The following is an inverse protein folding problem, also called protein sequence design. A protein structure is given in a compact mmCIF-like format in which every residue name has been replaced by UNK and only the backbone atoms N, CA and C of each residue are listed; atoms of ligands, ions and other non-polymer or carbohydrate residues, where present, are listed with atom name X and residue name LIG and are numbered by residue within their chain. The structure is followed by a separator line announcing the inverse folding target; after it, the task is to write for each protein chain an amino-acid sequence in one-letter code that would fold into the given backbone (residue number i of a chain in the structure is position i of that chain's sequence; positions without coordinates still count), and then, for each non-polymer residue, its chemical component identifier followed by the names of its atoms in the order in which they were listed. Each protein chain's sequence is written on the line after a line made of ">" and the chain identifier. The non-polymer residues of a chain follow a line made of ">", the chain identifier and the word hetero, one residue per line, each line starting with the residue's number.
data_IF_308970870046
#
_entry.id   IF_308970870046
#
_cell.length_a   1.000
_cell.length_b   1.000
_cell.length_c   1.000
_cell.angle_alpha   90.00
_cell.angle_beta   90.00
_cell.angle_gamma   90.00
#
_symmetry.space_group_name_H-M   'P 1'
#
loop_
_entity.id
_entity.type
_entity.pdbx_description
1 polymer ?
#
# COMPACT_ATOMS: atom_id res chain seq x y z
N UNK A 1 -102.00 70.83 -32.97
CA UNK A 1 -100.42 70.80 -33.05
C UNK A 1 -99.59 71.94 -32.48
N UNK A 2 -99.17 72.30 -31.73
CA UNK A 2 -97.99 73.37 -32.02
C UNK A 2 -96.94 73.15 -31.87
N UNK A 3 -96.47 73.65 -32.80
CA UNK A 3 -94.86 74.40 -33.37
C UNK A 3 -94.23 74.57 -32.17
N UNK A 4 -93.26 73.84 -31.96
CA UNK A 4 -91.76 73.79 -31.18
C UNK A 4 -91.32 74.97 -31.07
N UNK A 5 -90.75 75.93 -31.15
CA UNK A 5 -89.80 77.24 -31.90
C UNK A 5 -88.88 76.40 -31.59
N UNK A 6 -88.05 76.85 -33.04
CA UNK A 6 -86.27 76.24 -32.73
C UNK A 6 -85.42 76.87 -31.22
N UNK A 7 -85.68 77.76 -30.92
CA UNK A 7 -85.24 77.74 -29.27
C UNK A 7 -85.27 76.40 -28.37
N UNK A 8 -86.54 76.44 -28.38
CA UNK A 8 -86.97 75.19 -27.54
C UNK A 8 -86.28 73.53 -27.79
N UNK A 9 -86.23 73.37 -28.84
CA UNK A 9 -85.96 71.77 -29.83
C UNK A 9 -84.13 72.03 -29.01
N UNK A 10 -83.93 73.57 -29.42
CA UNK A 10 -82.03 73.67 -29.11
C UNK A 10 -82.03 73.31 -27.75
N UNK A 11 -82.83 74.22 -26.32
CA UNK A 11 -82.46 73.95 -24.86
C UNK A 11 -82.79 72.71 -24.95
N UNK A 12 -84.03 71.80 -25.10
CA UNK A 12 -84.09 70.14 -24.66
C UNK A 12 -83.35 69.50 -25.48
N UNK A 13 -82.68 69.86 -26.47
CA UNK A 13 -81.94 69.08 -27.06
C UNK A 13 -80.66 69.25 -25.91
N UNK A 14 -79.79 70.52 -25.42
CA UNK A 14 -78.89 70.92 -24.57
C UNK A 14 -79.24 69.76 -22.95
N UNK A 15 -80.05 70.16 -23.19
CA UNK A 15 -80.40 69.27 -21.59
C UNK A 15 -80.40 67.52 -21.60
N UNK A 16 -80.99 67.24 -22.94
CA UNK A 16 -80.25 65.65 -23.46
C UNK A 16 -79.45 65.18 -23.24
N UNK A 17 -78.44 65.89 -23.90
CA UNK A 17 -76.83 65.97 -23.74
C UNK A 17 -76.06 66.22 -23.23
N UNK A 18 -76.35 66.96 -21.71
CA UNK A 18 -76.00 67.07 -20.46
C UNK A 18 -76.36 65.68 -20.09
N UNK A 19 -77.69 65.40 -19.93
CA UNK A 19 -78.38 63.92 -18.89
C UNK A 19 -77.20 63.10 -19.63
N UNK A 20 -77.42 62.31 -20.69
CA UNK A 20 -76.38 61.44 -21.82
C UNK A 20 -75.15 61.43 -21.03
N UNK A 21 -74.20 62.43 -21.03
CA UNK A 21 -72.96 62.69 -20.87
C UNK A 21 -72.83 62.53 -19.62
N UNK A 22 -73.56 62.73 -18.10
CA UNK A 22 -73.78 62.60 -17.02
C UNK A 22 -73.82 60.86 -16.62
N UNK A 23 -74.72 60.28 -17.38
CA UNK A 23 -74.80 59.17 -17.53
C UNK A 23 -73.56 57.79 -18.15
N UNK A 24 -73.28 58.36 -18.98
CA UNK A 24 -72.18 58.30 -20.06
C UNK A 24 -70.71 58.46 -18.95
N UNK A 25 -70.61 59.25 -17.89
CA UNK A 25 -69.87 59.46 -16.72
C UNK A 25 -69.92 58.49 -15.40
N UNK A 26 -71.19 57.84 -15.08
CA UNK A 26 -71.62 57.33 -14.11
C UNK A 26 -71.04 55.89 -14.43
N UNK A 27 -71.30 55.17 -15.33
CA UNK A 27 -70.92 54.73 -16.46
C UNK A 27 -69.68 53.55 -16.47
N UNK A 28 -68.81 54.89 -16.65
CA UNK A 28 -67.21 55.16 -16.43
C UNK A 28 -66.99 54.88 -15.27
N UNK A 29 -67.41 55.53 -14.35
CA UNK A 29 -67.58 55.36 -12.96
C UNK A 29 -67.46 54.14 -12.30
N UNK A 30 -68.68 53.68 -12.74
CA UNK A 30 -68.74 51.74 -12.52
C UNK A 30 -67.78 51.15 -13.05
N UNK A 31 -67.78 51.49 -14.22
CA UNK A 31 -66.44 50.33 -15.26
C UNK A 31 -65.29 50.35 -13.86
N UNK A 32 -64.26 51.84 -14.13
CA UNK A 32 -63.72 51.79 -13.20
C UNK A 32 -63.23 51.06 -12.08
N UNK A 33 -64.18 51.45 -10.85
CA UNK A 33 -64.77 50.83 -9.63
C UNK A 33 -64.95 48.83 -9.72
N UNK A 34 -65.55 48.97 -11.15
CA UNK A 34 -65.36 47.26 -10.89
C UNK A 34 -63.91 46.35 -11.83
N UNK A 35 -62.70 47.33 -12.42
CA UNK A 35 -61.80 47.20 -12.77
C UNK A 35 -60.51 47.44 -11.43
N UNK A 36 -61.29 48.54 -10.40
CA UNK A 36 -60.55 48.58 -8.98
C UNK A 36 -60.76 46.69 -7.98
N UNK A 37 -61.59 46.95 -8.12
CA UNK A 37 -62.31 45.31 -7.47
C UNK A 37 -61.66 44.13 -8.10
N UNK A 38 -61.76 44.02 -9.07
CA UNK A 38 -60.99 42.87 -9.87
C UNK A 38 -59.26 42.62 -9.50
N UNK A 39 -58.60 44.18 -9.41
CA UNK A 39 -57.24 44.30 -8.80
C UNK A 39 -56.86 44.09 -7.49
N UNK A 40 -57.94 44.74 -6.39
CA UNK A 40 -57.65 43.92 -5.46
C UNK A 40 -57.90 42.39 -5.10
N UNK A 41 -58.70 41.97 -5.85
CA UNK A 41 -58.88 40.50 -5.62
C UNK A 41 -57.86 39.64 -6.17
N UNK A 42 -57.22 40.26 -7.38
CA UNK A 42 -55.93 39.94 -7.45
C UNK A 42 -54.54 39.61 -7.13
N UNK A 43 -54.48 40.73 -6.17
CA UNK A 43 -53.95 40.87 -5.05
C UNK A 43 -53.71 40.47 -3.69
N UNK A 44 -55.35 40.04 -3.28
CA UNK A 44 -55.43 38.69 -2.65
C UNK A 44 -55.59 37.39 -2.92
N UNK A 45 -55.59 37.14 -4.16
CA UNK A 45 -54.53 36.08 -4.74
C UNK A 45 -53.25 35.82 -4.82
N UNK A 46 -52.44 36.54 -4.75
CA UNK A 46 -51.29 36.77 -5.62
C UNK A 46 -50.26 36.70 -3.95
N UNK A 47 -51.24 36.87 -2.52
CA UNK A 47 -50.79 36.92 -1.21
C UNK A 47 -50.91 35.54 -0.44
N UNK A 48 -49.85 34.56 -0.57
CA UNK A 48 -49.79 33.46 -0.24
C UNK A 48 -49.95 33.72 1.51
N UNK A 49 -51.01 32.70 1.74
CA UNK A 49 -51.53 33.20 3.56
C UNK A 49 -50.59 33.25 4.61
N UNK A 50 -50.14 33.91 4.89
CA UNK A 50 -49.03 33.83 6.18
C UNK A 50 -48.79 32.73 6.98
N UNK A 51 -49.75 32.06 7.01
CA UNK A 51 -50.32 30.43 8.33
C UNK A 51 -49.39 29.60 7.12
N UNK A 52 -49.36 29.61 5.53
CA UNK A 52 -48.54 28.51 4.66
C UNK A 52 -47.27 28.86 4.90
N UNK A 53 -46.55 30.12 4.82
CA UNK A 53 -45.21 30.59 4.39
C UNK A 53 -44.79 30.17 6.02
N UNK A 54 -45.53 29.98 6.86
CA UNK A 54 -44.80 30.13 8.37
C UNK A 54 -44.73 28.37 8.61
N UNK A 55 -45.71 28.00 8.08
CA UNK A 55 -46.20 26.16 8.19
C UNK A 55 -44.59 25.85 6.95
N UNK A 56 -44.56 26.53 5.89
CA UNK A 56 -43.36 25.89 5.02
C UNK A 56 -41.91 26.10 5.76
N UNK A 57 -41.93 27.39 6.49
CA UNK A 57 -40.25 27.62 7.30
C UNK A 57 -40.31 26.53 8.47
N UNK A 58 -41.08 26.56 9.27
CA UNK A 58 -41.60 25.20 9.91
C UNK A 58 -40.90 24.17 9.81
N UNK A 59 -41.19 23.29 8.50
CA UNK A 59 -40.72 22.58 8.02
C UNK A 59 -40.09 22.20 7.10
N UNK A 60 -38.87 23.11 6.91
CA UNK A 60 -37.76 23.65 6.42
C UNK A 60 -36.76 23.92 7.48
N UNK A 61 -36.97 24.69 8.67
CA UNK A 61 -36.18 24.69 9.84
C UNK A 61 -36.01 22.78 10.25
N UNK A 62 -37.20 22.20 10.67
CA UNK A 62 -37.64 20.29 10.98
C UNK A 62 -36.37 19.57 10.06
N UNK A 63 -36.21 19.97 8.69
CA UNK A 63 -35.85 19.31 7.88
C UNK A 63 -34.08 19.74 8.48
N UNK A 64 -34.04 20.84 8.49
CA UNK A 64 -32.60 20.97 8.59
C UNK A 64 -32.07 20.31 9.69
N UNK A 65 -32.60 20.63 11.06
CA UNK A 65 -32.23 19.59 12.16
C UNK A 65 -32.44 18.26 12.09
N UNK A 66 -32.80 17.47 11.12
CA UNK A 66 -32.25 16.16 10.57
C UNK A 66 -31.29 16.31 10.14
N UNK A 67 -31.28 16.62 8.31
CA UNK A 67 -30.20 16.79 7.25
C UNK A 67 -28.95 16.97 8.47
N UNK A 68 -28.74 17.98 9.37
CA UNK A 68 -27.66 18.28 9.53
C UNK A 68 -26.78 17.94 10.69
N UNK A 69 -27.61 16.69 11.68
CA UNK A 69 -27.06 15.67 12.04
C UNK A 69 -26.33 14.26 10.83
N UNK A 70 -27.17 14.17 10.37
CA UNK A 70 -26.89 12.90 9.68
C UNK A 70 -25.80 13.43 8.57
N UNK A 71 -25.77 15.22 8.27
CA UNK A 71 -24.10 15.12 7.77
C UNK A 71 -22.83 14.80 8.37
N UNK A 72 -23.17 15.71 9.55
CA UNK A 72 -21.98 15.24 10.81
C UNK A 72 -21.77 14.02 11.11
N UNK A 73 -22.92 13.01 11.24
CA UNK A 73 -22.44 11.41 11.15
C UNK A 73 -22.03 10.95 9.88
N UNK A 74 -22.27 11.07 8.59
CA UNK A 74 -21.31 10.77 7.61
C UNK A 74 -19.95 10.75 7.74
N UNK A 75 -19.51 12.48 8.12
CA UNK A 75 -18.08 12.84 8.08
C UNK A 75 -17.75 12.39 8.95
N UNK A 76 -18.35 11.98 9.95
CA UNK A 76 -17.64 11.04 10.84
C UNK A 76 -17.35 9.69 10.98
N UNK A 77 -18.00 8.93 10.23
CA UNK A 77 -17.87 7.73 9.66
C UNK A 77 -16.76 7.33 8.43
N UNK A 78 -16.87 8.72 7.79
CA UNK A 78 -15.50 8.82 6.72
C UNK A 78 -14.23 8.62 7.60
N UNK A 79 -14.12 9.90 8.67
CA UNK A 79 -13.36 9.82 9.48
C UNK A 79 -12.76 8.25 10.09
N UNK A 80 -13.75 7.81 11.11
CA UNK A 80 -13.37 6.43 11.29
C UNK A 80 -13.32 5.57 10.27
N UNK A 81 -13.46 5.48 8.91
CA UNK A 81 -12.91 4.52 8.24
C UNK A 81 -11.46 4.78 7.84
N UNK A 82 -11.25 6.02 7.50
CA UNK A 82 -9.85 6.60 7.32
C UNK A 82 -8.71 6.15 8.41
N UNK A 83 -9.36 6.29 9.48
CA UNK A 83 -8.61 5.46 10.64
C UNK A 83 -8.42 4.08 10.95
N UNK A 84 -9.55 3.75 10.63
CA UNK A 84 -9.20 2.20 10.23
C UNK A 84 -8.35 1.69 9.37
N UNK A 85 -8.25 2.34 8.04
CA UNK A 85 -7.25 1.86 7.13
C UNK A 85 -5.89 2.20 7.38
N UNK A 86 -5.92 3.60 8.33
CA UNK A 86 -4.58 3.71 8.93
C UNK A 86 -3.83 2.71 9.47
N UNK A 87 -4.58 2.15 10.60
CA UNK A 87 -4.40 1.36 11.41
C UNK A 87 -3.96 -0.35 11.02
N UNK A 88 -4.58 -0.54 9.98
CA UNK A 88 -4.33 -1.69 9.15
C UNK A 88 -2.98 -1.54 8.67
N UNK A 89 -3.14 -0.82 7.77
CA UNK A 89 -1.67 -0.51 7.33
C UNK A 89 -0.76 -0.30 8.05
N UNK A 90 -0.36 0.31 9.16
CA UNK A 90 0.26 0.25 10.35
C UNK A 90 1.03 -1.33 10.76
N UNK A 91 -0.63 -1.83 10.97
CA UNK A 91 -0.12 -3.29 11.55
C UNK A 91 0.48 -4.23 10.33
N UNK A 92 0.48 -4.00 9.05
CA UNK A 92 1.39 -4.60 7.88
C UNK A 92 2.30 -4.28 7.98
N UNK A 93 2.77 -2.84 8.54
CA UNK A 93 3.88 -2.70 8.57
C UNK A 93 4.76 -3.13 9.52
N UNK A 94 4.17 -3.53 10.73
CA UNK A 94 4.34 -4.05 12.35
C UNK A 94 5.07 -5.29 11.70
N UNK A 95 4.22 -6.00 11.46
CA UNK A 95 4.60 -7.20 10.66
C UNK A 95 5.54 -7.38 9.67
N UNK A 96 5.28 -6.99 8.82
CA UNK A 96 7.01 -6.68 7.94
C UNK A 96 8.22 -6.43 8.77
N UNK A 97 8.38 -5.12 9.53
CA UNK A 97 9.19 -5.34 9.92
C UNK A 97 9.89 -6.73 11.26
N UNK A 98 8.77 -7.03 11.84
CA UNK A 98 8.98 -8.31 12.33
C UNK A 98 9.78 -9.70 11.61
N UNK A 99 8.91 -9.74 11.12
CA UNK A 99 9.46 -10.78 9.56
C UNK A 99 11.29 -10.15 9.38
N UNK A 100 11.39 -9.22 9.17
CA UNK A 100 12.39 -8.88 8.71
C UNK A 100 14.05 -8.90 9.71
N UNK A 101 13.15 -8.80 11.19
CA UNK A 101 14.04 -8.97 12.08
C UNK A 101 14.39 -10.24 12.65
N UNK A 102 13.73 -11.45 12.00
CA UNK A 102 13.61 -12.59 12.13
C UNK A 102 14.89 -13.53 11.02
N UNK A 103 14.59 -12.69 10.04
CA UNK A 103 15.84 -12.99 9.15
C UNK A 103 17.24 -12.50 9.34
N UNK A 104 16.83 -11.25 10.09
CA UNK A 104 18.07 -10.54 10.28
C UNK A 104 18.82 -12.01 11.16
N UNK A 105 17.98 -11.82 12.52
CA UNK A 105 18.66 -12.67 13.26
C UNK A 105 18.93 -14.27 12.54
N UNK A 106 18.70 -14.73 12.19
CA UNK A 106 18.76 -16.35 11.25
C UNK A 106 19.64 -16.18 10.41
N UNK A 107 19.96 -14.50 10.08
CA UNK A 107 21.21 -14.75 8.71
C UNK A 107 22.81 -14.48 9.96
N UNK A 108 22.35 -13.83 11.23
CA UNK A 108 23.15 -13.54 12.12
C UNK A 108 24.00 -15.65 12.85
N UNK A 109 22.90 -15.81 12.83
CA UNK A 109 22.98 -17.18 13.54
C UNK A 109 23.91 -18.23 12.63
N UNK A 110 23.39 -18.20 11.03
CA UNK A 110 24.25 -18.76 10.18
C UNK A 110 25.57 -18.29 10.01
N UNK A 111 26.05 -16.92 10.29
CA UNK A 111 27.21 -16.52 9.53
C UNK A 111 28.37 -16.95 11.29
N UNK A 112 27.35 -17.06 12.08
CA UNK A 112 28.47 -17.23 13.31
C UNK A 112 28.63 -18.92 13.41
N UNK A 113 27.79 -20.11 12.68
CA UNK A 113 27.91 -20.89 12.32
C UNK A 113 28.69 -21.68 11.67
N UNK A 114 28.86 -20.35 10.66
CA UNK A 114 29.88 -20.68 9.35
C UNK A 114 31.49 -20.41 9.99
N UNK A 115 31.08 -19.26 10.51
CA UNK A 115 32.38 -19.17 11.44
C UNK A 115 33.60 -19.83 12.20
N UNK A 116 32.43 -20.82 13.12
CA UNK A 116 32.55 -21.87 14.23
C UNK A 116 33.31 -23.26 13.25
N UNK A 117 32.30 -23.52 12.17
CA UNK A 117 32.83 -24.46 11.53
C UNK A 117 34.50 -24.32 11.21
N UNK A 118 34.30 -23.37 10.84
CA UNK A 118 35.73 -22.17 9.57
C UNK A 118 37.01 -23.14 10.77
N UNK A 119 36.80 -22.73 11.96
CA UNK A 119 38.10 -22.82 12.98
C UNK A 119 37.91 -24.29 13.33
N UNK A 120 37.36 -25.10 13.31
CA UNK A 120 36.91 -26.30 13.40
C UNK A 120 37.46 -26.83 12.06
N UNK A 121 37.73 -26.64 11.01
CA UNK A 121 38.11 -26.67 9.47
C UNK A 121 39.85 -26.77 9.54
N UNK A 122 40.09 -25.01 10.29
CA UNK A 122 41.47 -24.72 10.40
C UNK A 122 42.26 -25.96 10.89
N UNK A 123 41.63 -26.37 12.12
CA UNK A 123 42.28 -26.92 13.32
C UNK A 123 42.44 -28.30 12.71
N UNK A 124 41.87 -28.78 11.83
CA UNK A 124 41.62 -30.45 11.40
C UNK A 124 42.71 -30.04 10.20
N UNK A 125 42.79 -29.20 9.31
CA UNK A 125 43.80 -28.52 7.97
C UNK A 125 45.60 -29.32 8.98
N UNK A 126 45.34 -28.12 10.23
CA UNK A 126 46.85 -28.35 10.73
C UNK A 126 47.05 -29.75 10.72
N UNK A 127 46.28 -30.30 11.66
CA UNK A 127 46.99 -31.76 11.55
C UNK A 127 46.97 -32.50 11.06
N UNK A 128 46.45 -32.03 9.42
CA UNK A 128 46.52 -33.74 8.04
C UNK A 128 48.02 -32.61 7.73
N UNK A 129 48.23 -31.86 8.05
CA UNK A 129 49.63 -31.36 7.46
C UNK A 129 50.72 -31.46 8.12
N UNK A 130 50.56 -31.86 9.59
CA UNK A 130 51.52 -32.56 10.23
C UNK A 130 51.40 -33.68 10.15
N UNK A 131 50.73 -34.81 10.18
CA UNK A 131 50.81 -35.81 9.50
C UNK A 131 51.38 -36.09 8.28
N UNK A 132 50.58 -35.37 6.96
CA UNK A 132 51.69 -35.57 6.01
C UNK A 132 53.06 -35.62 6.62
N UNK A 133 53.69 -34.57 6.87
CA UNK A 133 54.95 -34.00 7.09
C UNK A 133 55.66 -35.04 7.61
N UNK A 134 54.91 -35.55 8.86
CA UNK A 134 55.50 -37.08 9.72
C UNK A 134 55.72 -38.29 8.84
N UNK A 135 54.53 -38.48 8.30
CA UNK A 135 54.49 -39.49 7.10
C UNK A 135 55.81 -39.14 5.93
N UNK A 136 56.01 -38.00 5.27
CA UNK A 136 56.92 -37.76 4.16
C UNK A 136 58.56 -39.03 5.37
N UNK A 137 58.67 -37.74 6.80
CA UNK A 137 60.15 -38.06 7.30
C UNK A 137 60.03 -39.64 7.86
N UNK A 138 58.74 -40.27 7.91
CA UNK A 138 59.17 -42.14 8.04
C UNK A 138 59.42 -42.55 6.93
N UNK A 139 58.76 -42.18 5.92
CA UNK A 139 59.14 -42.78 4.51
C UNK A 139 60.47 -43.04 3.91
N UNK A 140 60.96 -41.32 4.27
CA UNK A 140 62.83 -41.34 3.81
C UNK A 140 63.08 -41.84 5.03
N UNK A 141 63.21 -42.05 6.14
CA UNK A 141 63.74 -43.15 6.87
C UNK A 141 64.17 -44.70 6.29
N UNK A 142 62.35 -45.11 6.19
CA UNK A 142 62.49 -46.53 6.00
C UNK A 142 63.38 -46.60 4.46
N UNK A 143 63.44 -45.74 3.72
CA UNK A 143 63.59 -46.15 2.37
C UNK A 143 65.19 -45.60 2.60
N UNK A 144 66.05 -45.36 3.89
CA UNK A 144 67.50 -45.25 4.27
C UNK A 144 67.80 -46.74 4.74
N UNK A 145 66.82 -46.67 5.65
CA UNK A 145 67.12 -48.54 6.32
C UNK A 145 67.01 -49.52 5.35
N UNK A 146 66.01 -49.09 4.34
CA UNK A 146 65.97 -50.29 2.88
C UNK A 146 67.18 -50.36 2.42
N UNK A 147 67.44 -49.36 1.73
CA UNK A 147 68.51 -49.18 1.46
C UNK A 147 70.08 -49.96 2.05
N UNK A 148 70.24 -49.32 3.09
CA UNK A 148 71.18 -49.77 3.76
C UNK A 148 71.04 -51.71 4.10
N UNK A 149 70.38 -51.79 4.53
CA UNK A 149 69.83 -53.56 4.65
C UNK A 149 69.97 -54.13 3.05
N UNK A 150 69.62 -53.52 1.95
CA UNK A 150 69.94 -54.14 0.74
C UNK A 150 71.43 -54.52 0.28
N UNK A 151 72.01 -53.26 0.95
CA UNK A 151 73.58 -52.80 0.47
C UNK A 151 74.48 -53.94 1.54
N UNK A 152 74.22 -54.30 2.52
CA UNK A 152 74.37 -55.09 3.52
C UNK A 152 74.43 -56.47 3.30
N UNK A 153 73.29 -56.68 2.85
CA UNK A 153 72.63 -58.57 2.17
C UNK A 153 73.65 -58.16 0.83
N UNK A 154 74.18 -57.73 -0.18
CA UNK A 154 74.97 -57.65 -1.20
C UNK A 154 76.26 -57.54 -0.88
N UNK A 155 77.22 -56.99 0.49
CA UNK A 155 78.37 -57.29 0.69
C UNK A 155 78.05 -58.51 1.37
N UNK A 156 77.45 -59.47 2.07
CA UNK A 156 77.88 -60.83 2.47
C UNK A 156 77.63 -61.59 1.48
N UNK A 157 77.00 -61.37 0.47
CA UNK A 157 76.84 -62.31 -0.76
C UNK A 157 78.19 -62.51 -1.59
N UNK A 158 78.28 -61.16 -1.58
CA UNK A 158 80.06 -61.42 -2.22
C UNK A 158 80.74 -61.25 -1.72
N UNK A 159 81.11 -61.59 -0.30
CA UNK A 159 82.18 -62.04 0.94
C UNK A 159 82.08 -63.64 0.34
N UNK A 160 80.96 -64.22 0.71
CA UNK A 160 80.62 -65.75 0.91
C UNK A 160 80.93 -66.14 -0.85
N UNK A 161 81.14 -65.66 -1.90
CA UNK A 161 81.10 -65.94 -3.26
C UNK A 161 82.94 -65.88 -3.19
N UNK A 162 83.27 -64.94 -2.74
CA UNK A 162 84.85 -65.10 -2.37
C UNK A 162 85.24 -65.65 -1.37
N UNK A 163 84.35 -66.19 -0.56
CA UNK A 163 85.30 -67.54 0.25
C UNK A 163 84.90 -69.06 -0.55
N UNK A 164 84.15 -69.07 -0.96
CA UNK A 164 83.83 -70.03 -2.12
C UNK A 164 84.37 -70.29 -2.88
N UNK A 165 84.96 -69.01 -3.64
CA UNK A 165 86.11 -69.46 -5.01
C UNK A 165 87.22 -69.66 -4.47
N UNK A 166 87.71 -68.73 -3.24
CA UNK A 166 89.09 -69.43 -2.37
C UNK A 166 88.88 -70.84 -1.75
N UNK A 167 88.23 -71.46 -1.11
CA UNK A 167 87.97 -72.83 -0.93
C UNK A 167 87.98 -73.33 -2.02
N UNK A 168 87.57 -73.21 -3.23
CA UNK A 168 87.44 -74.23 -4.74
C UNK A 168 88.73 -74.04 -5.45
N UNK A 169 89.75 -73.47 -5.35
CA UNK A 169 91.18 -72.57 -5.45
C UNK A 169 92.17 -73.42 -5.19
N UNK A 170 91.47 -73.69 -3.55
CA UNK A 170 92.54 -74.22 -3.06
C UNK A 170 92.55 -75.98 -3.00
N UNK A 171 90.99 -76.63 -3.11
CA UNK A 171 91.06 -78.15 -3.22
C UNK A 171 91.68 -78.46 -4.71
N UNK A 172 91.37 -77.25 -5.50
CA UNK A 172 91.64 -78.20 -6.73
C UNK A 172 93.39 -77.51 -7.06
N UNK A 173 94.28 -76.52 -6.41
CA UNK A 173 95.62 -76.99 -6.04
C UNK A 173 95.81 -78.14 -5.28
N UNK A 174 95.42 -78.27 -4.29
CA UNK A 174 95.27 -79.82 -3.34
C UNK A 174 94.93 -80.88 -4.37
N UNK A 175 94.19 -81.10 -5.56
CA UNK A 175 94.36 -82.39 -6.64
C UNK A 175 95.41 -82.62 -7.62
N UNK A 176 95.22 -81.07 -8.01
CA UNK A 176 96.48 -81.25 -8.89
C UNK A 176 98.13 -81.21 -8.55
N UNK A 177 98.44 -80.99 -7.05
CA UNK A 177 99.96 -81.39 -6.95
C UNK A 177 99.94 -82.54 -5.44
#
# INVERSE_FOLDING_TARGET
>A
MGTVTFSKRVDMLSSQIKEFEADASKEKEAELAAMFRICDRLIECGQQPSRLLRRYSELKNKYRCIVNPYRELDDEISACKMHMEASSRKNSIDEVARSVQEVVAISNYINYAINDARFSIDNVMEHLEEGEQYGMMANEELRIIRRRKLWRAKIIRSVLLLVTVIAATLILVKLVF
#
